data_IF_021967863746
#
_entry.id   IF_021967863746
#
_cell.length_a   1.000
_cell.length_b   1.000
_cell.length_c   1.000
_cell.angle_alpha   90.00
_cell.angle_beta   90.00
_cell.angle_gamma   90.00
#
_symmetry.space_group_name_H-M   'P 1'
#
loop_
_entity.id
_entity.type
_entity.pdbx_description
1 polymer ?
#
# COMPACT_ATOMS: atom_id res chain seq x y z
N UNK A 1 -31.85 47.58 13.93
CA UNK A 1 -30.22 47.34 13.78
C UNK A 1 -29.79 46.31 12.73
N UNK A 2 -29.16 46.82 11.64
CA UNK A 2 -28.96 45.77 10.94
C UNK A 2 -27.33 44.81 11.22
N UNK A 3 -27.43 43.55 11.02
CA UNK A 3 -26.56 42.59 11.20
C UNK A 3 -25.64 42.57 10.14
N UNK A 4 -24.27 42.73 10.26
CA UNK A 4 -23.24 42.63 9.23
C UNK A 4 -23.04 41.44 8.43
N UNK A 5 -22.62 41.55 7.24
CA UNK A 5 -22.40 40.30 6.32
C UNK A 5 -21.30 39.45 6.96
N UNK A 6 -21.75 38.48 7.45
CA UNK A 6 -20.50 37.22 8.31
C UNK A 6 -19.61 37.21 6.89
N UNK A 7 -18.69 37.51 6.72
CA UNK A 7 -17.08 37.57 5.76
C UNK A 7 -16.60 35.70 6.31
N UNK A 8 -17.25 34.97 5.61
CA UNK A 8 -16.51 33.30 5.65
C UNK A 8 -15.12 33.57 4.45
N UNK A 9 -13.99 34.15 5.13
CA UNK A 9 -12.46 33.86 4.99
C UNK A 9 -12.84 32.22 4.03
N UNK A 10 -12.34 32.52 2.69
CA UNK A 10 -12.01 31.41 1.99
C UNK A 10 -10.44 30.67 2.04
N UNK A 11 -10.40 30.11 2.91
CA UNK A 11 -9.17 29.27 2.98
C UNK A 11 -8.72 28.84 1.35
N UNK A 12 -7.19 29.58 1.25
CA UNK A 12 -6.58 28.55 -0.24
C UNK A 12 -6.23 27.29 0.07
N UNK A 13 -6.71 26.45 -0.78
CA UNK A 13 -5.95 25.31 -1.28
C UNK A 13 -4.70 25.50 -0.92
N UNK A 14 -3.87 24.63 -0.01
CA UNK A 14 -2.23 24.58 0.36
C UNK A 14 -1.28 24.09 -0.64
N UNK A 15 -0.08 23.80 -1.14
CA UNK A 15 0.84 22.26 -1.92
C UNK A 15 -0.16 21.31 -1.74
N UNK A 16 0.18 20.89 -2.25
CA UNK A 16 -0.29 19.25 -2.84
C UNK A 16 0.35 18.34 -1.10
N UNK A 17 -0.01 17.56 -0.98
CA UNK A 17 0.54 16.90 0.37
C UNK A 17 2.10 16.07 0.08
N UNK A 18 1.75 15.51 -1.13
CA UNK A 18 3.22 15.20 -2.14
C UNK A 18 4.40 16.64 -1.79
N UNK A 19 3.94 17.75 -2.41
CA UNK A 19 4.79 18.44 -2.29
C UNK A 19 5.30 18.73 -0.78
N UNK A 20 4.39 18.84 0.11
CA UNK A 20 5.17 18.36 1.66
C UNK A 20 6.04 17.87 2.07
N UNK A 21 5.61 16.70 1.62
CA UNK A 21 6.62 15.07 1.84
C UNK A 21 8.16 15.30 0.46
N UNK A 22 7.68 15.85 -0.35
CA UNK A 22 8.80 16.49 -1.06
C UNK A 22 9.73 17.54 -0.26
N UNK A 23 9.31 18.66 0.15
CA UNK A 23 10.31 19.45 1.34
C UNK A 23 10.69 18.93 2.58
N UNK A 24 10.15 18.10 2.68
CA UNK A 24 10.43 17.36 4.27
C UNK A 24 11.81 15.91 3.70
N UNK A 25 11.75 15.83 2.34
CA UNK A 25 12.63 14.64 2.33
C UNK A 25 12.27 13.36 2.27
N UNK A 26 11.45 13.01 2.96
CA UNK A 26 10.65 11.87 3.13
C UNK A 26 9.30 11.40 1.55
N UNK A 27 9.34 12.06 0.76
CA UNK A 27 8.68 11.27 -0.12
C UNK A 27 8.65 9.97 -1.02
N UNK A 28 10.05 9.87 -1.27
CA UNK A 28 10.20 8.42 -1.55
C UNK A 28 9.91 7.27 -0.48
N UNK A 29 10.72 6.96 0.65
CA UNK A 29 9.75 6.66 1.76
C UNK A 29 8.41 6.21 2.05
N UNK A 30 7.91 7.57 1.90
CA UNK A 30 6.45 6.99 2.38
C UNK A 30 5.93 6.48 0.96
N UNK A 31 6.20 7.20 -0.30
CA UNK A 31 5.63 6.03 -1.30
C UNK A 31 5.88 4.85 -1.70
N UNK A 32 7.38 4.56 -1.35
CA UNK A 32 7.47 3.09 -0.96
C UNK A 32 6.65 1.99 0.08
N UNK A 33 6.07 2.96 0.77
CA UNK A 33 5.73 2.12 2.25
C UNK A 33 4.17 2.36 2.05
N UNK A 34 3.74 3.16 0.80
CA UNK A 34 2.74 3.72 0.35
C UNK A 34 2.10 2.32 -0.60
N UNK A 35 2.60 1.86 -1.20
CA UNK A 35 2.90 0.97 -2.45
C UNK A 35 2.44 -0.28 -1.86
N UNK A 36 3.87 -0.91 -0.79
CA UNK A 36 3.93 -1.83 -0.36
C UNK A 36 2.44 -2.41 0.62
N UNK A 37 1.87 -1.00 1.61
CA UNK A 37 0.47 -1.03 2.15
C UNK A 37 -0.57 -1.67 1.07
N UNK A 38 -0.84 -0.81 0.15
CA UNK A 38 -1.63 -1.11 -1.12
C UNK A 38 -1.02 -2.54 -1.70
N UNK A 39 -0.41 -3.19 -1.99
CA UNK A 39 -0.09 -4.69 -2.09
C UNK A 39 -0.61 -5.81 -1.74
N UNK A 40 -0.22 -5.35 -0.15
CA UNK A 40 -0.39 -6.44 0.89
C UNK A 40 -2.06 -6.45 1.06
N UNK A 41 -2.91 -5.23 0.88
CA UNK A 41 -4.29 -5.00 1.09
C UNK A 41 -5.01 -6.02 -0.18
N UNK A 42 -4.54 -5.98 -1.47
CA UNK A 42 -5.10 -6.25 -2.49
C UNK A 42 -4.55 -8.19 -2.32
N UNK A 43 -3.04 -8.34 -1.88
CA UNK A 43 -3.39 -9.99 -1.81
C UNK A 43 -4.01 -10.48 -0.68
N UNK A 44 -4.43 -9.44 0.24
CA UNK A 44 -5.55 -10.29 1.26
C UNK A 44 -6.53 -10.03 1.21
N UNK A 45 -6.95 -8.69 0.37
CA UNK A 45 -8.45 -9.51 -0.77
C UNK A 45 -9.00 -9.96 -1.46
N UNK A 46 -7.27 -10.21 -2.02
CA UNK A 46 -7.67 -12.09 -2.78
C UNK A 46 -7.69 -12.93 -2.10
N UNK A 47 -6.80 -12.78 -1.19
CA UNK A 47 -7.92 -14.16 -0.41
C UNK A 47 -8.67 -14.82 0.03
N UNK A 48 -9.38 -13.53 0.46
CA UNK A 48 -10.72 -13.44 1.37
C UNK A 48 -11.71 -13.76 -0.15
N UNK A 49 -11.32 -13.60 -1.00
CA UNK A 49 -12.57 -13.87 -2.41
C UNK A 49 -12.03 -15.05 -3.15
N UNK A 50 -11.24 -15.84 -3.05
CA UNK A 50 -10.90 -16.92 -3.54
C UNK A 50 -10.61 -18.40 -2.70
N UNK A 51 -11.12 -17.77 -1.39
CA UNK A 51 -11.12 -18.18 0.31
C UNK A 51 -9.78 -19.22 0.16
N UNK A 52 -8.95 -18.68 -0.19
CA UNK A 52 -7.43 -18.72 -0.11
C UNK A 52 -6.84 -18.92 1.14
N UNK A 53 -6.79 -19.65 2.20
CA UNK A 53 -6.34 -19.62 3.51
C UNK A 53 -4.67 -19.21 3.59
N UNK A 54 -4.15 -18.46 4.84
CA UNK A 54 -2.82 -18.54 4.97
C UNK A 54 -2.26 -19.13 4.27
N UNK A 55 -2.31 -20.35 5.38
CA UNK A 55 -1.47 -21.67 5.10
C UNK A 55 -1.37 -22.58 4.02
N UNK A 56 -2.56 -21.91 3.13
CA UNK A 56 -2.90 -22.99 1.67
C UNK A 56 -1.82 -21.67 0.82
N UNK A 57 -1.74 -20.91 1.03
CA UNK A 57 -0.92 -19.88 0.02
C UNK A 57 0.31 -20.03 0.73
N UNK A 58 0.98 -19.87 2.04
CA UNK A 58 2.27 -20.31 2.00
C UNK A 58 2.95 -22.16 1.22
N UNK A 59 2.16 -22.75 1.44
CA UNK A 59 2.30 -23.74 0.05
C UNK A 59 2.50 -23.57 -0.98
N UNK A 60 0.83 -22.21 -1.49
CA UNK A 60 1.47 -21.96 -3.07
C UNK A 60 2.75 -21.56 -3.19
N UNK A 61 3.41 -20.43 -2.20
CA UNK A 61 4.62 -20.03 -2.63
C UNK A 61 5.47 -20.58 -2.18
N UNK A 62 5.75 -21.86 -1.45
CA UNK A 62 6.69 -22.54 -1.00
C UNK A 62 7.50 -22.06 -0.46
N UNK A 63 6.96 -21.14 0.92
CA UNK A 63 7.45 -20.66 2.14
C UNK A 63 7.18 -20.84 3.50
N UNK A 64 8.07 -20.21 4.43
CA UNK A 64 6.95 -20.56 5.66
C UNK A 64 5.43 -19.65 5.77
N UNK A 65 4.93 -19.65 6.97
CA UNK A 65 3.84 -19.18 7.38
C UNK A 65 4.79 -17.55 7.92
N UNK A 66 5.69 -17.52 8.60
CA UNK A 66 6.23 -16.14 9.25
C UNK A 66 6.77 -15.78 8.19
N UNK A 67 7.38 -16.25 6.88
CA UNK A 67 7.55 -14.96 5.63
C UNK A 67 6.48 -14.01 5.01
N UNK A 68 5.21 -15.53 5.00
CA UNK A 68 3.80 -14.99 4.24
C UNK A 68 3.58 -13.96 5.70
N UNK A 69 3.52 -13.76 6.96
CA UNK A 69 3.10 -13.09 7.77
C UNK A 69 3.84 -11.34 7.29
N UNK A 70 4.82 -11.80 7.60
CA UNK A 70 5.61 -10.53 7.23
C UNK A 70 5.22 -10.02 5.88
N UNK A 71 4.91 -10.89 5.05
CA UNK A 71 4.44 -10.20 3.35
C UNK A 71 2.94 -9.12 3.59
N UNK A 72 2.47 -9.72 4.14
CA UNK A 72 1.15 -9.68 4.82
C UNK A 72 0.98 -8.26 5.78
N UNK A 73 1.63 -8.32 6.60
CA UNK A 73 1.88 -6.94 7.82
C UNK A 73 2.20 -5.83 7.00
N UNK A 74 1.44 -4.59 6.91
CA UNK A 74 1.39 -3.85 6.31
C UNK A 74 2.69 -2.50 7.33
N UNK A 75 3.16 -2.69 8.42
CA UNK A 75 4.30 -2.04 8.87
C UNK A 75 5.42 -2.82 8.33
N UNK A 76 5.58 -3.87 7.81
CA UNK A 76 6.39 -4.10 7.61
C UNK A 76 7.55 -3.87 6.47
N UNK A 77 8.34 -2.81 6.02
CA UNK A 77 9.13 -1.69 5.46
C UNK A 77 9.65 -2.92 3.98
N UNK A 78 10.58 -4.24 4.25
CA UNK A 78 11.31 -5.02 3.83
C UNK A 78 10.69 -6.00 3.23
N UNK A 79 10.32 -5.92 1.88
CA UNK A 79 10.08 -7.29 1.60
C UNK A 79 10.37 -6.96 -0.41
N UNK A 80 11.06 -8.40 -0.69
CA UNK A 80 11.92 -8.38 -2.14
C UNK A 80 10.94 -8.19 -3.30
N UNK A 81 10.82 -7.44 -4.23
CA UNK A 81 10.07 -7.66 -5.88
C UNK A 81 9.72 -9.57 -6.04
N UNK A 82 10.75 -10.00 -5.48
CA UNK A 82 10.69 -11.35 -5.95
C UNK A 82 9.60 -12.22 -5.25
N UNK A 83 9.79 -11.61 -3.92
CA UNK A 83 8.50 -12.21 -2.72
C UNK A 83 7.07 -11.87 -3.36
N UNK A 84 7.04 -10.82 -3.99
CA UNK A 84 5.85 -9.85 -4.19
C UNK A 84 5.21 -10.72 -5.27
N UNK A 85 6.31 -10.67 -6.38
CA UNK A 85 6.16 -11.69 -7.59
C UNK A 85 5.41 -13.01 -7.34
N UNK A 86 6.13 -13.63 -6.38
CA UNK A 86 5.93 -15.17 -6.09
C UNK A 86 4.35 -15.29 -5.73
N UNK A 87 4.13 -13.95 -4.46
CA UNK A 87 3.16 -14.20 -3.96
C UNK A 87 1.76 -13.98 -5.31
N UNK A 88 1.40 -12.91 -6.42
CA UNK A 88 1.02 -12.66 -6.96
C UNK A 88 0.30 -14.17 -7.47
N UNK A 89 1.84 -14.64 -8.19
CA UNK A 89 2.04 -15.84 -9.51
C UNK A 89 0.92 -16.92 -8.15
N UNK A 90 1.02 -16.87 -6.66
CA UNK A 90 0.18 -17.77 -6.14
C UNK A 90 -1.00 -17.51 -6.06
N UNK A 91 -1.64 -16.74 -6.57
CA UNK A 91 -3.42 -16.13 -6.07
C UNK A 91 -3.90 -15.91 -7.92
N UNK A 92 -3.13 -16.83 -8.82
CA UNK A 92 -3.43 -16.56 -9.74
C UNK A 92 -3.26 -15.40 -10.60
N UNK A 93 -2.76 -14.25 -10.23
CA UNK A 93 -1.76 -12.65 -10.67
C UNK A 93 -0.44 -12.86 -11.01
N UNK A 94 -0.27 -11.32 -11.67
CA UNK A 94 1.10 -11.21 -11.69
C UNK A 94 1.36 -9.79 -11.96
N UNK A 95 2.62 -9.26 -10.95
CA UNK A 95 2.82 -8.02 -10.78
C UNK A 95 3.22 -7.32 -12.47
N UNK A 96 2.84 -6.49 -12.46
CA UNK A 96 3.28 -5.18 -13.58
C UNK A 96 4.31 -4.03 -12.75
N UNK A 97 5.23 -3.39 -13.09
CA UNK A 97 5.87 -2.29 -12.62
C UNK A 97 6.72 -2.05 -13.98
N UNK A 98 6.58 -0.42 -14.21
CA UNK A 98 7.42 0.10 -15.21
C UNK A 98 8.45 1.30 -14.49
N UNK A 99 9.25 1.79 -15.31
CA UNK A 99 9.81 3.30 -14.50
C UNK A 99 9.73 4.41 -15.42
N UNK A 100 9.28 5.19 -14.80
CA UNK A 100 8.57 6.34 -15.29
C UNK A 100 9.30 7.54 -15.20
#
# INVERSE_FOLDING_TARGET
MKKAPNKTVKGRIGLSFDDFLKDDGSYEGVTARAIKRVLARQLAELMRREEISKTELATRMKTSRAQLDRLLDPENESVTLGTLARAAKAVGRHLRMELV
#
